data_IF_193320308522
#
_entry.id   IF_193320308522
#
_cell.length_a   1.000
_cell.length_b   1.000
_cell.length_c   1.000
_cell.angle_alpha   90.00
_cell.angle_beta   90.00
_cell.angle_gamma   90.00
#
_symmetry.space_group_name_H-M   'P 1'
#
loop_
_entity.id
_entity.type
_entity.pdbx_description
1 polymer ?
#
# COMPACT_ATOMS: atom_id res chain seq x y z
N UNK A 1 11.46 13.56 -7.84
CA UNK A 1 10.38 12.72 -7.76
C UNK A 1 10.41 12.70 -6.38
N UNK A 2 9.43 12.78 -5.25
CA UNK A 2 9.71 12.19 -4.08
C UNK A 2 9.96 10.73 -3.53
N UNK A 3 11.19 10.36 -3.20
CA UNK A 3 11.16 8.87 -2.98
C UNK A 3 10.41 8.54 -1.51
N UNK A 4 10.32 7.55 -1.83
CA UNK A 4 9.37 6.92 -0.40
C UNK A 4 9.79 5.01 0.08
N UNK A 5 9.93 5.29 0.67
CA UNK A 5 10.15 3.98 1.46
C UNK A 5 9.30 3.70 2.41
N UNK A 6 8.93 1.98 1.75
CA UNK A 6 8.06 1.33 2.43
C UNK A 6 8.15 0.09 2.63
N UNK A 7 7.51 -0.06 3.87
CA UNK A 7 7.39 -1.70 4.69
C UNK A 7 6.25 -1.99 4.86
N UNK A 8 6.15 -3.48 4.90
CA UNK A 8 4.78 -3.86 5.16
C UNK A 8 4.69 -5.19 5.93
N UNK A 9 3.80 -5.23 7.06
CA UNK A 9 3.91 -6.26 7.91
C UNK A 9 2.34 -6.79 8.20
N UNK A 10 2.31 -8.08 8.87
CA UNK A 10 0.72 -8.28 8.89
C UNK A 10 0.61 -8.54 10.60
N UNK A 11 -0.65 -7.64 10.86
CA UNK A 11 -0.93 -7.77 12.24
C UNK A 11 -2.22 -8.06 12.43
N UNK A 12 -2.12 -8.00 13.74
CA UNK A 12 -3.27 -8.93 14.31
C UNK A 12 -4.55 -8.38 14.50
N UNK A 13 -4.63 -7.24 14.51
CA UNK A 13 -5.82 -6.16 14.19
C UNK A 13 -5.51 -5.23 13.70
N UNK A 14 -6.71 -4.18 13.25
CA UNK A 14 -6.51 -2.59 12.61
C UNK A 14 -6.95 -1.94 14.08
N UNK A 15 -7.44 -2.56 14.68
CA UNK A 15 -8.42 -2.31 16.02
C UNK A 15 -7.61 -2.20 17.38
N UNK A 16 -6.41 -3.21 17.52
CA UNK A 16 -5.48 -3.00 18.29
C UNK A 16 -4.40 -2.29 18.11
N UNK A 17 -3.87 -1.97 16.69
CA UNK A 17 -3.04 -0.70 16.02
C UNK A 17 -3.28 0.36 16.16
N UNK A 18 -4.52 0.98 15.92
CA UNK A 18 -5.24 2.19 15.20
C UNK A 18 -4.75 3.16 16.44
N UNK A 19 -5.11 3.07 17.68
CA UNK A 19 -4.71 3.76 18.97
C UNK A 19 -3.70 3.96 19.46
N UNK A 20 -2.53 3.51 18.98
CA UNK A 20 -1.57 3.14 19.18
C UNK A 20 -0.75 4.34 18.21
N UNK A 21 -1.32 4.26 16.57
CA UNK A 21 -0.95 4.85 15.88
C UNK A 21 -1.15 6.72 15.91
N UNK A 22 -2.19 6.63 16.35
CA UNK A 22 -3.16 7.60 17.07
C UNK A 22 -2.48 8.71 17.91
N UNK A 23 -1.59 7.62 19.17
CA UNK A 23 -1.07 8.37 19.93
C UNK A 23 0.33 9.18 19.77
N UNK A 24 0.80 8.77 18.25
CA UNK A 24 1.97 8.99 17.64
C UNK A 24 1.93 10.36 16.78
N UNK A 25 0.42 10.06 16.68
CA UNK A 25 -0.27 11.55 15.16
C UNK A 25 -0.21 12.74 15.99
N UNK A 26 0.13 14.04 15.10
CA UNK A 26 -0.35 15.37 15.57
C UNK A 26 -1.74 15.22 14.90
N UNK A 27 -2.23 14.64 14.16
CA UNK A 27 -3.32 14.84 13.34
C UNK A 27 -4.33 13.85 14.21
N UNK A 28 -5.44 14.51 14.37
CA UNK A 28 -6.45 13.61 15.11
C UNK A 28 -7.62 13.01 14.74
N UNK A 29 -7.56 13.03 12.97
CA UNK A 29 -8.29 12.68 12.01
C UNK A 29 -7.78 11.86 11.00
N UNK A 30 -7.83 10.49 11.28
CA UNK A 30 -7.60 9.56 10.88
C UNK A 30 -8.42 9.38 9.75
N UNK A 31 -7.79 9.22 8.31
CA UNK A 31 -8.33 9.10 6.65
C UNK A 31 -9.13 7.95 6.89
N UNK A 32 -10.38 7.23 6.63
CA UNK A 32 -10.92 6.06 5.97
C UNK A 32 -11.33 6.18 4.75
N UNK A 33 -10.46 5.32 3.95
CA UNK A 33 -10.46 5.04 2.75
C UNK A 33 -10.85 4.00 2.12
N UNK A 34 -11.84 3.96 0.93
CA UNK A 34 -12.17 2.51 0.77
C UNK A 34 -11.36 2.42 -0.92
N UNK A 35 -10.35 1.00 -0.92
CA UNK A 35 -9.64 1.68 -2.22
C UNK A 35 -10.16 -0.32 -2.90
N UNK A 36 -10.25 -0.10 -3.81
CA UNK A 36 -10.08 -1.17 -5.10
C UNK A 36 -9.50 -0.94 -6.70
N UNK A 37 -8.23 -2.17 -6.60
CA UNK A 37 -7.55 -1.95 -7.03
C UNK A 37 -7.59 -3.22 -8.18
N UNK A 38 -7.76 -3.01 -9.66
CA UNK A 38 -7.80 -3.71 -10.75
C UNK A 38 -6.09 -3.91 -10.79
N UNK A 39 -5.78 -5.17 -10.98
CA UNK A 39 -3.80 -5.09 -11.81
C UNK A 39 -4.33 -5.56 -12.81
N UNK A 40 -3.29 -4.92 -14.23
CA UNK A 40 -3.55 -5.39 -15.32
C UNK A 40 -1.80 -5.94 -16.03
N UNK A 41 -2.05 -6.96 -16.96
CA UNK A 41 -0.61 -7.75 -17.35
C UNK A 41 0.08 -6.23 -17.88
N UNK A 42 1.23 -5.57 -17.35
CA UNK A 42 2.40 -5.00 -18.32
C UNK A 42 3.53 -5.29 -18.75
N UNK A 43 4.15 -4.94 -19.82
CA UNK A 43 5.62 -5.92 -20.09
C UNK A 43 6.51 -4.87 -19.48
N UNK A 44 6.04 -3.78 -18.56
CA UNK A 44 7.35 -3.32 -17.77
C UNK A 44 6.61 -2.83 -16.33
N UNK A 45 7.50 -3.21 -15.62
CA UNK A 45 6.77 -2.58 -14.15
C UNK A 45 5.43 -3.28 -13.70
N UNK A 46 4.37 -2.42 -12.94
CA UNK A 46 3.24 -3.23 -12.26
C UNK A 46 2.13 -1.83 -13.07
N UNK A 47 1.35 -2.25 -13.28
CA UNK A 47 -0.29 -1.40 -13.70
C UNK A 47 -1.77 -1.60 -13.11
N UNK A 48 -2.01 -0.55 -12.27
CA UNK A 48 -3.42 -0.88 -11.88
C UNK A 48 -4.35 0.38 -11.81
N UNK A 49 -5.71 0.24 -12.30
CA UNK A 49 -6.52 1.27 -11.92
C UNK A 49 -7.24 0.83 -10.71
N UNK A 50 -7.31 1.83 -9.85
CA UNK A 50 -7.55 2.50 -8.05
C UNK A 50 -8.64 2.98 -8.09
N UNK A 51 -9.94 2.31 -8.11
CA UNK A 51 -11.42 3.18 -7.80
C UNK A 51 -11.02 3.54 -6.33
N UNK A 52 -11.71 4.71 -5.84
CA UNK A 52 -11.97 5.18 -4.49
C UNK A 52 -13.67 4.74 -4.22
N UNK A 53 -14.10 4.89 -2.91
CA UNK A 53 -15.06 5.01 -2.31
C UNK A 53 -16.35 5.84 -2.68
N UNK A 54 -15.78 6.83 -2.91
CA UNK A 54 -16.45 8.49 -4.10
C UNK A 54 -17.05 7.63 -5.62
N UNK A 55 -16.04 6.85 -5.70
CA UNK A 55 -16.35 6.25 -7.42
C UNK A 55 -15.12 7.14 -8.72
N UNK A 56 -14.23 8.35 -8.28
CA UNK A 56 -12.70 8.69 -8.46
C UNK A 56 -11.96 7.54 -8.61
N UNK A 57 -10.94 7.50 -10.05
CA UNK A 57 -10.53 7.08 -10.72
C UNK A 57 -8.49 7.43 -10.09
N UNK A 58 -7.72 6.50 -10.36
CA UNK A 58 -6.04 6.57 -10.95
C UNK A 58 -5.74 5.49 -11.05
N UNK A 59 -5.25 5.43 -12.08
CA UNK A 59 -4.18 4.76 -13.24
C UNK A 59 -2.82 4.91 -12.36
N UNK A 60 -2.36 4.15 -12.05
CA UNK A 60 -0.89 3.64 -11.69
C UNK A 60 0.08 2.98 -12.34
N UNK A 61 1.15 3.50 -12.53
CA UNK A 61 2.40 2.82 -13.26
C UNK A 61 3.09 3.17 -12.09
N UNK A 62 4.08 1.69 -11.72
CA UNK A 62 5.01 1.84 -10.65
C UNK A 62 6.01 0.48 -10.65
N UNK A 63 6.93 1.05 -10.71
CA UNK A 63 8.13 -0.25 -10.23
C UNK A 63 8.79 -0.22 -9.15
N UNK A 64 8.79 -1.08 -8.44
CA UNK A 64 9.15 -1.61 -6.87
C UNK A 64 9.62 -2.76 -7.30
N UNK A 65 11.28 -3.35 -6.60
CA UNK A 65 12.10 -4.11 -6.52
C UNK A 65 11.05 -5.20 -5.70
N UNK A 66 11.07 -6.41 -5.86
CA UNK A 66 10.35 -7.48 -4.91
C UNK A 66 11.86 -8.15 -4.02
N UNK A 67 11.86 -7.14 -3.04
CA UNK A 67 12.59 -7.77 -1.82
C UNK A 67 12.50 -7.70 -0.32
N UNK A 68 12.58 -8.44 0.67
CA UNK A 68 12.39 -7.76 2.03
C UNK A 68 12.87 -6.96 2.28
N UNK A 69 12.15 -6.32 3.20
CA UNK A 69 12.40 -4.68 3.77
C UNK A 69 12.08 -3.43 3.20
N UNK A 70 12.68 -2.53 3.70
CA UNK A 70 12.39 -1.72 2.91
C UNK A 70 12.35 -1.31 1.40
N UNK A 71 11.43 -0.31 0.51
CA UNK A 71 11.54 -0.78 -1.15
C UNK A 71 11.17 0.97 -1.31
N UNK A 72 12.90 1.07 -1.97
CA UNK A 72 11.91 2.88 -3.24
C UNK A 72 11.13 2.28 -4.20
N UNK A 73 10.34 2.69 -4.75
CA UNK A 73 9.01 2.69 -5.14
C UNK A 73 8.51 4.54 -6.25
N UNK A 74 9.51 3.82 -7.32
CA UNK A 74 9.22 4.70 -8.87
C UNK A 74 7.62 4.72 -9.50
N UNK A 75 6.55 5.70 -9.38
CA UNK A 75 5.36 5.14 -10.07
C UNK A 75 4.74 7.15 -10.47
N UNK A 76 4.27 6.78 -11.79
CA UNK A 76 2.95 7.99 -12.51
C UNK A 76 1.94 7.27 -12.16
N UNK A 77 1.35 8.73 -11.82
CA UNK A 77 0.11 8.85 -11.52
C UNK A 77 -1.09 9.54 -12.44
N UNK A 78 -2.00 8.94 -12.81
CA UNK A 78 -2.75 10.00 -13.80
C UNK A 78 -4.19 9.83 -13.08
N UNK A 79 -4.90 10.98 -12.86
CA UNK A 79 -6.39 10.71 -12.66
C UNK A 79 -6.97 10.12 -14.03
N UNK A 80 -8.82 9.81 -13.30
CA UNK A 80 -8.97 8.90 -14.59
C UNK A 80 -10.50 8.77 -13.67
N UNK A 81 -11.35 9.97 -14.83
CA UNK A 81 -12.77 10.27 -14.49
C UNK A 81 -13.53 9.49 -15.11
N UNK A 82 -13.88 8.53 -15.72
CA UNK A 82 -14.40 6.94 -16.23
C UNK A 82 -13.92 5.79 -15.72
N UNK A 83 -13.66 5.75 -14.17
CA UNK A 83 -12.43 4.16 -14.33
C UNK A 83 -13.34 2.65 -14.76
N UNK A 84 -14.34 2.75 -15.17
CA UNK A 84 -15.12 1.79 -15.31
C UNK A 84 -15.00 1.24 -16.93
N UNK A 85 -14.81 2.78 -17.92
CA UNK A 85 -14.78 2.53 -18.78
C UNK A 85 -13.43 1.97 -19.23
N UNK A 86 -12.46 2.97 -18.51
CA UNK A 86 -10.86 2.18 -18.56
C UNK A 86 -11.07 1.11 -17.99
N UNK A 87 -11.52 0.60 -17.12
CA UNK A 87 -10.95 -1.29 -16.47
C UNK A 87 -11.29 -1.59 -17.67
N UNK A 88 -12.20 -1.69 -18.20
CA UNK A 88 -12.93 -2.65 -18.94
C UNK A 88 -12.01 -2.73 -20.36
N UNK A 89 -11.25 -1.24 -20.80
CA UNK A 89 -10.63 -1.26 -21.98
C UNK A 89 -8.77 -1.70 -21.74
N UNK A 90 -8.58 -1.32 -20.28
CA UNK A 90 -7.59 -2.15 -20.20
C UNK A 90 -7.66 -3.84 -19.98
N UNK A 91 -8.68 -4.52 -19.40
CA UNK A 91 -8.55 -5.57 -19.04
C UNK A 91 -8.79 -6.23 -20.51
N UNK A 92 -9.34 -5.86 -21.79
CA UNK A 92 -9.45 -6.25 -23.28
C UNK A 92 -8.31 -6.31 -23.93
N UNK A 93 -7.07 -4.98 -23.59
CA UNK A 93 -5.63 -4.64 -24.24
C UNK A 93 -4.96 -6.08 -23.75
N UNK A 94 -4.50 -5.07 -22.22
CA UNK A 94 -3.63 -5.86 -20.97
C UNK A 94 -3.62 -7.23 -20.82
N UNK A 95 -4.95 -7.96 -20.97
CA UNK A 95 -5.64 -8.77 -19.74
C UNK A 95 -5.59 -8.51 -18.27
N UNK A 96 -6.20 -8.73 -17.55
CA UNK A 96 -6.31 -9.27 -16.10
C UNK A 96 -5.63 -10.10 -15.28
N UNK A 97 -4.47 -9.77 -14.31
CA UNK A 97 -3.95 -10.21 -13.17
C UNK A 97 -4.39 -10.27 -11.43
N UNK A 98 -5.59 -9.63 -11.71
CA UNK A 98 -6.29 -9.73 -10.29
C UNK A 98 -6.82 -8.56 -9.90
N UNK A 99 -7.51 -8.73 -8.75
CA UNK A 99 -8.08 -7.46 -7.79
C UNK A 99 -7.62 -7.20 -6.45
N UNK A 100 -7.65 -6.44 -5.88
CA UNK A 100 -7.52 -6.61 -4.06
C UNK A 100 -8.21 -5.01 -4.22
N UNK A 101 -9.39 -5.38 -3.06
CA UNK A 101 -10.19 -4.79 -2.14
C UNK A 101 -9.27 -4.41 -0.79
N UNK A 102 -9.80 -2.98 -0.44
CA UNK A 102 -9.03 -2.93 0.87
C UNK A 102 -10.29 -1.86 1.27
N UNK A 103 -9.85 -1.80 2.99
CA UNK A 103 -10.18 -0.43 3.52
C UNK A 103 -9.42 0.18 4.18
N UNK A 104 -8.33 1.11 3.95
CA UNK A 104 -7.26 1.82 4.30
C UNK A 104 -8.00 2.86 5.39
N UNK A 105 -7.23 2.77 6.92
CA UNK A 105 -7.13 3.59 7.63
C UNK A 105 -5.52 4.82 7.75
N UNK A 106 -5.85 5.92 6.79
CA UNK A 106 -4.24 6.96 7.04
C UNK A 106 -4.12 7.02 8.30
N UNK A 107 -3.23 7.23 8.74
CA UNK A 107 -2.57 8.20 9.92
C UNK A 107 -1.52 9.32 10.07
N UNK A 108 -0.83 10.08 9.76
CA UNK A 108 0.15 11.08 9.37
C UNK A 108 0.67 10.95 11.00
N UNK A 109 1.75 10.16 10.62
CA UNK A 109 3.19 10.61 12.08
C UNK A 109 4.31 11.30 11.35
N UNK A 110 4.75 12.57 11.88
CA UNK A 110 5.67 13.31 10.86
C UNK A 110 5.07 13.12 9.20
N UNK A 111 6.57 13.21 8.38
CA UNK A 111 6.40 12.76 7.20
C UNK A 111 6.03 11.56 6.93
N UNK A 112 5.91 10.36 7.82
CA UNK A 112 5.36 8.74 7.82
C UNK A 112 3.79 9.25 7.17
N UNK A 113 3.62 8.12 6.14
CA UNK A 113 2.02 7.92 6.26
C UNK A 113 1.63 6.18 6.99
N UNK A 114 1.45 6.35 7.69
CA UNK A 114 1.05 4.86 8.49
C UNK A 114 -0.51 4.31 8.12
N UNK A 115 -0.48 3.09 7.64
CA UNK A 115 -1.62 2.57 6.73
C UNK A 115 -2.07 1.73 7.62
N UNK A 116 -3.12 1.24 8.13
CA UNK A 116 -3.64 0.53 8.67
C UNK A 116 -5.01 -0.75 7.16
N UNK A 117 -4.24 -1.19 7.09
CA UNK A 117 -5.09 -2.15 5.81
C UNK A 117 -6.11 -3.60 5.83
N UNK A 118 -7.42 -3.19 5.98
CA UNK A 118 -8.49 -4.64 6.01
C UNK A 118 -8.09 -4.91 4.72
N UNK A 119 -7.50 -6.05 3.99
CA UNK A 119 -7.50 -6.80 2.77
C UNK A 119 -8.54 -8.21 2.46
N UNK A 120 -9.34 -7.99 1.53
CA UNK A 120 -10.33 -8.35 1.49
C UNK A 120 -9.46 -9.80 1.03
N UNK A 121 -9.77 -11.15 2.00
CA UNK A 121 -9.20 -12.29 1.38
C UNK A 121 -7.77 -12.81 2.65
N UNK A 122 -7.02 -11.59 3.07
CA UNK A 122 -5.88 -11.85 3.26
C UNK A 122 -6.11 -11.49 4.84
N UNK A 123 -6.73 -10.32 5.37
CA UNK A 123 -6.67 -9.77 6.64
C UNK A 123 -5.96 -8.87 6.78
N UNK A 124 -5.54 -8.87 7.99
CA UNK A 124 -4.57 -7.10 8.88
C UNK A 124 -3.56 -6.86 8.27
N UNK A 125 -3.24 -5.93 7.76
CA UNK A 125 -1.58 -5.04 7.13
C UNK A 125 -1.26 -3.83 8.11
N UNK A 126 0.11 -3.82 8.77
CA UNK A 126 0.55 -2.27 8.64
C UNK A 126 1.09 -2.01 6.98
N UNK A 127 0.90 -0.81 7.05
CA UNK A 127 2.12 -0.52 5.61
C UNK A 127 2.63 0.98 5.98
N UNK A 128 4.21 1.47 6.29
CA UNK A 128 4.62 2.36 6.44
C UNK A 128 5.24 2.83 5.44
N UNK A 129 4.45 4.22 4.80
CA UNK A 129 5.35 4.84 3.59
C UNK A 129 6.26 6.08 4.59
N UNK A 130 7.15 6.12 4.26
CA UNK A 130 8.49 6.90 4.63
C UNK A 130 8.47 7.93 3.89
N UNK A 131 8.34 9.07 3.55
CA UNK A 131 7.95 10.14 2.50
C UNK A 131 9.95 10.69 3.07
N UNK A 132 10.60 10.89 2.19
CA UNK A 132 12.21 11.11 2.45
C UNK A 132 12.24 12.68 2.10
N UNK A 133 12.38 13.71 2.64
CA UNK A 133 12.87 14.79 2.37
C UNK A 133 14.32 15.01 1.52
N UNK A 134 14.73 16.51 1.71
CA UNK A 134 15.58 16.75 1.15
C UNK A 134 17.04 16.54 1.86
N UNK A 135 17.85 15.89 1.44
CA UNK A 135 19.05 15.51 2.28
C UNK A 135 18.91 14.36 2.96
N UNK A 136 17.34 13.48 3.05
CA UNK A 136 17.77 12.28 3.73
C UNK A 136 18.55 11.01 2.97
N UNK A 137 18.86 10.52 3.60
CA UNK A 137 19.07 8.88 2.48
C UNK A 137 18.23 7.96 2.92
N UNK A 138 18.39 6.88 2.16
CA UNK A 138 17.91 5.37 2.08
C UNK A 138 17.90 5.18 3.62
N UNK A 139 18.97 4.75 4.16
CA UNK A 139 19.81 4.91 5.99
C UNK A 139 18.82 5.71 6.39
N UNK A 140 18.31 6.62 6.81
CA UNK A 140 17.63 7.63 7.56
C UNK A 140 16.00 7.29 7.43
N UNK A 141 15.78 6.44 5.96
CA UNK A 141 14.27 6.48 6.05
C UNK A 141 13.96 4.75 6.62
N UNK A 142 15.13 3.80 6.63
CA UNK A 142 15.25 2.58 7.01
C UNK A 142 15.08 2.94 8.72
N UNK A 143 15.66 4.03 9.60
CA UNK A 143 15.80 3.80 11.00
C UNK A 143 14.60 4.94 11.52
N UNK A 144 13.97 5.78 10.47
CA UNK A 144 12.54 6.01 10.99
C UNK A 144 11.28 4.60 10.93
N UNK A 145 11.17 4.00 9.89
CA UNK A 145 10.51 3.16 9.54
C UNK A 145 10.72 1.74 10.72
N UNK A 146 11.59 1.94 11.40
CA UNK A 146 12.22 0.54 12.49
C UNK A 146 12.12 1.33 14.05
N UNK A 147 11.90 2.39 13.68
CA UNK A 147 11.48 3.32 15.08
C UNK A 147 10.25 3.22 14.91
N UNK A 148 9.37 3.53 13.67
CA UNK A 148 8.22 3.37 14.13
C UNK A 148 7.95 2.12 14.19
N UNK A 149 7.74 1.03 13.72
CA UNK A 149 7.60 -0.04 13.82
C UNK A 149 7.74 -0.65 15.82
N UNK A 150 9.00 -0.49 15.91
CA UNK A 150 9.21 -0.47 17.68
C UNK A 150 7.65 0.31 18.64
N UNK A 151 7.92 1.48 17.98
CA UNK A 151 6.74 2.30 18.59
C UNK A 151 5.37 1.44 18.45
N UNK A 152 5.05 1.14 17.33
CA UNK A 152 3.38 0.47 17.16
C UNK A 152 3.52 -1.38 17.74
N UNK A 153 4.62 -1.49 18.12
CA UNK A 153 5.10 -2.69 19.18
C UNK A 153 4.89 -3.83 17.99
N UNK A 154 5.00 -3.39 16.69
CA UNK A 154 5.54 -4.64 15.15
C UNK A 154 6.81 -5.04 14.82
N UNK A 155 6.45 -7.08 15.27
CA UNK A 155 7.79 -7.65 15.51
C UNK A 155 8.53 -7.11 13.95
N UNK A 156 9.65 -7.45 13.51
CA UNK A 156 10.44 -7.37 12.85
C UNK A 156 10.41 -8.69 11.73
N UNK A 157 9.48 -10.10 12.50
CA UNK A 157 8.93 -10.99 12.18
C UNK A 157 7.73 -10.89 11.58
N UNK A 158 6.60 -10.04 11.72
CA UNK A 158 6.02 -9.85 10.79
C UNK A 158 6.05 -9.46 9.37
N UNK A 159 7.42 -8.67 8.92
CA UNK A 159 7.70 -8.10 8.07
C UNK A 159 7.02 -9.04 6.65
N UNK A 160 6.01 -9.01 5.90
CA UNK A 160 6.18 -9.90 4.58
C UNK A 160 6.62 -8.93 3.35
N UNK A 161 6.93 -9.53 2.10
CA UNK A 161 7.32 -9.09 1.04
C UNK A 161 6.42 -9.79 -0.21
N UNK A 162 6.12 -8.54 -1.38
CA UNK A 162 5.11 -8.38 -1.62
C UNK A 162 4.21 -7.38 -2.12
N UNK A 163 3.42 -7.89 -2.81
CA UNK A 163 2.13 -6.49 -2.73
C UNK A 163 1.21 -8.07 -2.78
N UNK A 164 -0.47 -7.13 -1.97
CA UNK A 164 -1.32 -7.83 -1.69
C UNK A 164 -1.38 -8.83 -3.15
N UNK A 165 -1.71 -8.63 -3.93
CA UNK A 165 -1.74 -9.47 -5.11
C UNK A 165 -0.89 -10.54 -5.29
N UNK A 166 0.16 -10.57 -4.75
CA UNK A 166 0.81 -11.33 -4.93
C UNK A 166 0.58 -12.23 -3.31
N UNK A 167 0.45 -12.11 -2.50
CA UNK A 167 0.03 -12.71 -1.44
C UNK A 167 -1.46 -13.23 -1.42
N UNK A 168 -2.92 -12.62 -2.50
CA UNK A 168 -3.96 -13.03 -2.89
C UNK A 168 -3.52 -14.68 -3.65
N UNK A 169 -2.50 -14.71 -4.58
CA UNK A 169 -1.77 -15.80 -5.48
C UNK A 169 -1.40 -16.96 -5.05
N UNK A 170 -1.11 -16.33 -3.89
CA UNK A 170 -0.28 -17.21 -2.44
C UNK A 170 -1.11 -17.96 -1.60
N UNK A 171 -2.07 -17.09 -1.22
CA UNK A 171 -3.17 -18.05 -0.81
C UNK A 171 -3.83 -19.11 -0.23
N UNK A 172 -3.84 -19.97 0.57
CA UNK A 172 -4.83 -21.34 0.39
C UNK A 172 -6.46 -21.18 0.04
N UNK A 173 -6.47 -21.66 -1.16
CA UNK A 173 -7.81 -21.66 -1.56
C UNK A 173 -8.02 -20.24 -2.46
N UNK A 174 -6.88 -19.78 -3.30
CA UNK A 174 -7.27 -18.99 -4.59
C UNK A 174 -7.48 -20.17 -5.48
N UNK A 175 -8.64 -19.63 -6.56
CA UNK A 175 -8.92 -20.85 -7.49
C UNK A 175 -7.93 -20.67 -8.34
N UNK A 176 -7.06 -21.34 -9.25
CA UNK A 176 -6.65 -21.36 -10.32
C UNK A 176 -7.80 -20.82 -11.09
#
# INVERSE_FOLDING_TARGET
>A
MPENLEIKARISSVEALLPLAQALSDDVHPQLIHQDDTFFDAPHGRLKLRVFGDGSGELIHYHRPDVDGPKVSDYVLAPVPEPESLREALARACGLLGRVRKERILVLVGATRVHLDRVEGLGDFLELEVVLGDGQTEADGVAIAQALMAQLEVDPAQLVSGAYLDLLHAAPGAAA
#
